data_IF_834631838975
#
_entry.id   IF_834631838975
#
_cell.length_a   1.000
_cell.length_b   1.000
_cell.length_c   1.000
_cell.angle_alpha   90.00
_cell.angle_beta   90.00
_cell.angle_gamma   90.00
#
_symmetry.space_group_name_H-M   'P 1'
#
loop_
_entity.id
_entity.type
_entity.pdbx_description
1 polymer ?
#
# COMPACT_ATOMS: atom_id res chain seq x y z
N UNK A 1 17.97 14.36 0.73
CA UNK A 1 18.78 14.01 -0.49
C UNK A 1 20.01 13.05 -0.88
N UNK A 2 20.48 13.08 0.63
CA UNK A 2 21.91 12.47 -0.30
C UNK A 2 20.99 11.04 0.10
N UNK A 3 20.55 10.46 0.53
CA UNK A 3 19.69 9.30 1.07
C UNK A 3 19.30 8.09 -0.35
N UNK A 4 18.85 9.32 -1.40
CA UNK A 4 18.59 8.81 -2.90
C UNK A 4 17.00 7.82 -2.68
N UNK A 5 16.35 8.06 -1.47
CA UNK A 5 14.92 7.53 -1.88
C UNK A 5 13.82 7.75 -2.97
N UNK A 6 13.28 6.80 -3.44
CA UNK A 6 12.73 6.54 -4.73
C UNK A 6 11.37 6.68 -4.87
N UNK A 7 10.89 6.87 -3.67
CA UNK A 7 9.81 7.41 -3.33
C UNK A 7 9.20 8.58 -2.16
N UNK A 8 8.12 9.47 -2.47
CA UNK A 8 7.37 9.88 -1.13
C UNK A 8 6.68 9.72 -1.77
N UNK A 9 5.32 9.92 0.50
CA UNK A 9 4.18 9.35 0.79
C UNK A 9 3.92 10.82 0.80
N UNK A 10 2.85 11.24 0.25
CA UNK A 10 2.05 12.68 0.48
C UNK A 10 0.96 12.29 1.59
N UNK A 11 0.96 12.81 3.00
CA UNK A 11 -0.03 12.38 4.04
C UNK A 11 0.26 13.73 5.29
N UNK A 12 -1.34 13.90 5.70
CA UNK A 12 -1.77 14.49 6.17
C UNK A 12 -2.86 15.57 5.90
N UNK A 13 -3.35 16.65 6.14
CA UNK A 13 -4.52 17.36 5.61
C UNK A 13 -3.84 18.14 5.12
N UNK A 14 -3.74 18.01 3.44
CA UNK A 14 -3.56 18.79 2.89
C UNK A 14 -4.68 19.45 2.16
N UNK A 15 -5.37 21.14 2.33
CA UNK A 15 -6.39 21.64 2.14
C UNK A 15 -6.18 22.67 0.71
N UNK A 16 -4.56 22.99 -0.09
CA UNK A 16 -4.07 23.45 -0.84
C UNK A 16 -4.32 23.46 -2.35
N UNK A 17 -5.61 22.37 -2.14
CA UNK A 17 -6.10 22.35 -3.60
C UNK A 17 -4.87 21.39 -4.61
N UNK A 18 -5.39 20.91 -6.30
CA UNK A 18 -4.42 20.65 -7.05
C UNK A 18 -3.40 21.14 -7.57
N UNK A 19 -3.40 22.46 -7.03
CA UNK A 19 -2.44 23.63 -7.74
C UNK A 19 -1.36 23.68 -6.57
N UNK A 20 -2.16 23.81 -5.12
CA UNK A 20 -0.91 23.57 -4.14
C UNK A 20 -0.10 22.43 -4.02
N UNK A 21 -0.53 21.51 -4.49
CA UNK A 21 -0.16 19.47 -4.10
C UNK A 21 0.95 19.50 -5.22
N UNK A 22 0.23 20.08 -6.53
CA UNK A 22 1.18 19.96 -7.59
C UNK A 22 2.75 21.10 -7.42
N UNK A 23 2.33 21.97 -6.73
CA UNK A 23 3.92 23.16 -6.59
C UNK A 23 4.66 22.30 -5.18
N UNK A 24 4.34 21.60 -4.58
CA UNK A 24 4.96 20.75 -4.04
C UNK A 24 5.51 19.44 -4.41
N UNK A 25 4.60 18.89 -5.25
CA UNK A 25 5.19 16.89 -5.99
C UNK A 25 6.26 17.83 -6.65
N UNK A 26 6.08 18.80 -7.62
CA UNK A 26 7.07 19.49 -8.95
C UNK A 26 8.46 19.54 -7.82
N UNK A 27 8.05 20.45 -6.62
CA UNK A 27 9.55 20.51 -6.09
C UNK A 27 10.40 19.61 -5.33
N UNK A 28 9.64 18.41 -4.75
CA UNK A 28 10.38 17.08 -4.60
C UNK A 28 11.08 16.32 -6.07
N UNK A 29 10.20 16.48 -7.08
CA UNK A 29 10.43 15.94 -8.22
C UNK A 29 11.85 16.21 -8.58
N UNK A 30 11.86 18.05 -8.66
CA UNK A 30 13.47 18.50 -8.90
C UNK A 30 14.23 18.19 -8.01
N UNK A 31 14.19 17.69 -7.49
CA UNK A 31 15.83 17.01 -6.34
C UNK A 31 15.63 15.47 -7.03
N UNK A 32 15.13 14.73 -7.81
CA UNK A 32 15.10 13.25 -8.43
C UNK A 32 16.20 13.51 -9.19
N UNK A 33 17.36 12.56 -9.56
CA UNK A 33 17.71 12.85 -11.54
C UNK A 33 17.22 12.69 -12.36
N UNK A 34 16.85 13.03 -13.26
CA UNK A 34 16.23 13.17 -14.35
C UNK A 34 15.68 12.33 -15.41
N UNK A 35 16.26 11.41 -15.33
CA UNK A 35 15.97 10.11 -15.80
C UNK A 35 15.59 8.83 -15.14
N UNK A 36 15.12 9.56 -13.76
CA UNK A 36 14.47 8.31 -12.60
C UNK A 36 13.49 9.41 -11.48
N UNK A 37 12.40 9.64 -12.03
CA UNK A 37 11.94 10.19 -11.16
C UNK A 37 11.18 9.45 -9.88
N UNK A 38 10.75 10.62 -9.38
CA UNK A 38 10.02 9.83 -7.46
C UNK A 38 8.71 9.17 -7.71
N UNK A 39 8.08 8.10 -7.10
CA UNK A 39 6.81 7.30 -6.85
C UNK A 39 6.66 8.57 -6.11
N UNK A 40 5.43 9.08 -6.49
CA UNK A 40 4.79 10.23 -5.69
C UNK A 40 3.53 9.47 -5.15
N UNK A 41 3.11 9.09 -3.77
CA UNK A 41 2.05 7.78 -3.30
C UNK A 41 1.27 9.11 -2.80
N UNK A 42 -0.06 8.89 -2.22
CA UNK A 42 -0.52 9.34 -1.04
C UNK A 42 -1.88 8.12 -0.76
N UNK A 43 -2.40 8.39 0.32
CA UNK A 43 -3.71 7.92 0.88
C UNK A 43 -5.12 8.51 0.16
N UNK A 44 -5.31 8.00 -1.27
CA UNK A 44 -6.91 9.04 -0.57
C UNK A 44 -8.26 7.95 -1.21
N UNK A 45 -8.32 7.00 -0.07
CA UNK A 45 -9.68 6.22 -0.10
C UNK A 45 -10.82 6.91 -0.58
N UNK A 46 -10.92 7.77 0.83
CA UNK A 46 -12.20 8.55 0.84
C UNK A 46 -12.59 8.51 2.24
N UNK A 47 -13.86 9.35 2.81
CA UNK A 47 -14.15 9.22 3.72
C UNK A 47 -13.20 10.26 4.62
N UNK A 48 -13.09 9.18 5.72
CA UNK A 48 -12.13 9.88 6.44
C UNK A 48 -10.72 9.71 6.53
N UNK A 49 -10.38 8.70 5.23
CA UNK A 49 -8.98 8.95 4.64
C UNK A 49 -8.56 9.55 3.17
N UNK A 50 -8.85 10.22 3.61
CA UNK A 50 -8.98 11.59 2.50
C UNK A 50 -7.48 12.81 3.09
N UNK A 51 -6.61 12.63 2.37
CA UNK A 51 -5.53 13.36 3.10
C UNK A 51 -5.38 14.65 1.72
N UNK A 52 -5.29 14.81 0.24
CA UNK A 52 -5.78 16.08 -0.48
C UNK A 52 -7.15 16.40 -0.81
N UNK A 53 -7.04 17.65 -0.36
CA UNK A 53 -8.33 18.42 -0.53
C UNK A 53 -8.65 19.81 -0.70
N UNK A 54 -9.42 20.79 -0.78
CA UNK A 54 -9.63 21.75 -1.76
C UNK A 54 -9.46 21.65 -3.07
N UNK A 55 -9.28 23.60 -3.44
CA UNK A 55 -9.69 23.48 -5.62
C UNK A 55 -9.42 22.53 -6.19
N UNK A 56 -9.77 21.70 -6.94
CA UNK A 56 -10.04 20.73 -7.82
C UNK A 56 -9.51 19.43 -7.39
N UNK A 57 -10.08 19.03 -5.79
CA UNK A 57 -10.28 17.80 -5.38
C UNK A 57 -11.38 17.66 -5.12
N UNK A 58 -12.33 16.60 -5.41
CA UNK A 58 -13.53 16.20 -4.90
C UNK A 58 -13.61 15.72 -3.64
N UNK A 59 -14.64 15.87 -2.35
CA UNK A 59 -14.81 15.11 -1.63
C UNK A 59 -15.63 13.93 -1.97
N UNK A 60 -14.53 12.88 -2.00
CA UNK A 60 -14.99 11.37 -1.98
C UNK A 60 -15.22 11.10 -0.81
N UNK A 61 -16.69 10.26 -1.00
CA UNK A 61 -17.16 9.66 -0.21
C UNK A 61 -16.41 7.96 0.17
N UNK A 62 -16.95 7.61 1.67
CA UNK A 62 -15.98 6.43 1.94
C UNK A 62 -16.64 5.11 1.14
N UNK A 63 -15.71 4.40 1.46
CA UNK A 63 -15.16 3.76 0.71
C UNK A 63 -16.56 2.68 1.07
N UNK A 64 -17.27 2.29 2.20
CA UNK A 64 -18.39 1.86 2.37
C UNK A 64 -20.00 2.19 1.52
N UNK A 65 -19.95 3.53 1.62
CA UNK A 65 -20.72 4.35 0.43
C UNK A 65 -20.57 4.24 -1.55
N UNK A 66 -19.05 4.22 -1.24
CA UNK A 66 -18.25 3.69 -2.81
C UNK A 66 -19.18 2.43 -3.19
N UNK A 67 -18.95 1.24 -2.04
CA UNK A 67 -19.59 0.00 -2.27
C UNK A 67 -21.40 0.24 -2.59
N UNK A 68 -21.80 0.98 -2.34
CA UNK A 68 -23.28 1.31 -2.80
C UNK A 68 -23.41 1.31 -4.51
N UNK A 69 -22.12 2.10 -4.93
CA UNK A 69 -22.26 2.37 -6.69
C UNK A 69 -22.54 0.99 -7.51
N UNK A 70 -22.85 1.04 -8.49
CA UNK A 70 -22.46 0.19 -9.34
C UNK A 70 -21.30 0.14 -9.74
N UNK A 71 -19.98 -1.16 -10.59
CA UNK A 71 -18.95 -0.85 -9.98
C UNK A 71 -18.60 -0.53 -11.52
N UNK A 72 -19.30 -0.14 -12.45
CA UNK A 72 -19.60 0.48 -13.35
C UNK A 72 -19.64 2.50 -13.22
N UNK A 73 -20.56 2.92 -11.85
CA UNK A 73 -20.16 3.97 -11.54
C UNK A 73 -19.43 4.22 -10.96
N UNK A 74 -18.65 3.31 -9.76
CA UNK A 74 -17.18 3.61 -9.07
C UNK A 74 -16.22 3.73 -9.80
N UNK A 75 -16.29 3.00 -10.92
CA UNK A 75 -14.69 3.86 -12.30
C UNK A 75 -14.53 4.49 -12.92
N UNK A 76 -15.68 5.34 -12.89
CA UNK A 76 -16.38 6.55 -13.94
C UNK A 76 -15.71 7.58 -12.60
N UNK A 77 -16.21 7.27 -11.62
CA UNK A 77 -15.94 7.95 -10.70
C UNK A 77 -14.21 8.29 -9.99
N UNK A 78 -13.84 7.46 -9.47
CA UNK A 78 -11.83 6.84 -9.76
C UNK A 78 -11.61 7.52 -11.18
N UNK A 79 -11.90 7.24 -12.11
CA UNK A 79 -11.66 8.00 -13.01
C UNK A 79 -10.95 9.85 -13.04
N UNK A 80 -11.98 9.97 -12.11
CA UNK A 80 -12.95 11.68 -12.22
C UNK A 80 -11.48 11.91 -11.15
N UNK A 81 -11.18 11.13 -9.38
CA UNK A 81 -10.71 11.41 -8.77
C UNK A 81 -9.18 11.05 -9.48
N UNK A 82 -8.59 10.15 -10.06
CA UNK A 82 -7.45 10.11 -10.55
C UNK A 82 -6.98 10.78 -11.16
N UNK A 83 -7.64 11.47 -12.17
CA UNK A 83 -7.32 12.50 -12.91
C UNK A 83 -6.74 13.62 -11.76
N UNK A 84 -7.93 14.22 -11.14
CA UNK A 84 -7.15 15.39 -9.60
C UNK A 84 -5.98 14.87 -9.16
N UNK A 85 -5.59 13.48 -8.52
CA UNK A 85 -4.39 13.39 -8.21
C UNK A 85 -3.24 13.06 -9.45
N UNK A 86 -3.72 13.11 -11.03
CA UNK A 86 -2.47 13.01 -11.96
C UNK A 86 -1.81 14.52 -11.95
N UNK A 87 -3.00 15.17 -11.79
CA UNK A 87 -3.00 16.91 -12.14
C UNK A 87 -2.60 17.36 -10.69
N UNK A 88 -2.50 16.80 -9.72
CA UNK A 88 -1.37 16.76 -8.26
C UNK A 88 0.04 16.94 -8.35
N UNK A 89 0.18 15.70 -9.20
CA UNK A 89 1.84 15.08 -9.10
C UNK A 89 2.31 13.85 -8.78
N UNK A 90 0.46 13.55 -8.74
CA UNK A 90 0.16 11.89 -7.47
C UNK A 90 0.42 11.30 -8.79
N UNK A 91 1.13 9.85 -8.27
CA UNK A 91 1.28 8.81 -9.31
C UNK A 91 0.95 7.43 -9.27
N UNK A 92 0.68 7.05 -7.90
CA UNK A 92 0.37 5.95 -6.98
C UNK A 92 -1.20 6.50 -6.14
N UNK A 93 -1.65 5.96 -6.08
CA UNK A 93 -2.61 5.70 -4.96
C UNK A 93 -2.68 4.76 -3.99
N UNK A 94 -2.36 4.67 -2.66
CA UNK A 94 -2.24 3.59 -1.84
C UNK A 94 -3.81 2.92 -1.19
N UNK A 95 -4.51 2.91 -2.26
CA UNK A 95 -5.76 2.26 -2.45
C UNK A 95 -6.26 1.62 -3.83
N UNK A 96 -7.62 0.52 -3.30
CA UNK A 96 -8.35 0.82 -2.64
C UNK A 96 -8.17 -0.54 -1.45
N UNK A 97 -8.49 -0.15 -0.36
CA UNK A 97 -9.15 -1.41 0.96
C UNK A 97 -9.57 -2.29 0.42
N UNK A 98 -9.17 -4.07 0.06
CA UNK A 98 -10.00 -4.95 -0.56
C UNK A 98 -10.41 -5.70 0.47
N UNK A 99 -10.06 -5.92 2.18
CA UNK A 99 -10.27 -6.70 2.81
C UNK A 99 -11.75 -6.18 3.45
N UNK A 100 -12.23 -7.73 3.60
CA UNK A 100 -13.82 -7.89 4.03
C UNK A 100 -13.84 -7.68 5.98
N UNK A 101 -14.88 -7.37 6.02
CA UNK A 101 -15.06 -6.89 7.39
C UNK A 101 -15.84 -8.15 8.23
N UNK A 102 -15.30 -8.75 9.19
CA UNK A 102 -15.71 -10.13 9.22
C UNK A 102 -16.16 -10.47 10.99
N UNK A 103 -15.46 -9.09 11.82
CA UNK A 103 -15.83 -9.27 13.28
C UNK A 103 -17.05 -7.60 13.42
N UNK A 104 -17.62 -7.58 14.50
CA UNK A 104 -18.30 -6.21 14.44
C UNK A 104 -17.56 -5.42 14.02
N UNK A 105 -18.38 -4.65 12.79
CA UNK A 105 -17.73 -3.39 12.45
C UNK A 105 -16.97 -2.31 12.88
N UNK A 106 -17.70 -1.95 13.97
CA UNK A 106 -17.49 -0.99 15.57
C UNK A 106 -16.52 -1.23 16.12
N UNK A 107 -16.09 -2.67 16.35
CA UNK A 107 -14.60 -3.22 16.99
C UNK A 107 -13.73 -3.40 16.18
N UNK A 108 -13.37 -3.37 14.56
CA UNK A 108 -12.34 -3.65 13.66
C UNK A 108 -11.94 -1.97 13.63
N UNK A 109 -10.93 -1.91 14.67
CA UNK A 109 -10.22 -0.33 14.78
C UNK A 109 -9.54 0.12 13.55
N UNK A 110 -9.24 -0.60 12.71
CA UNK A 110 -8.53 -0.39 11.32
C UNK A 110 -8.92 -0.52 10.22
N UNK A 111 -10.42 -0.48 9.47
CA UNK A 111 -11.16 -0.50 8.68
C UNK A 111 -12.21 -0.34 9.10
N UNK A 112 -12.96 -1.19 9.54
CA UNK A 112 -14.65 -1.10 10.02
C UNK A 112 -15.13 0.19 10.48
N UNK A 113 -14.30 0.33 11.75
CA UNK A 113 -14.85 1.65 12.32
C UNK A 113 -14.75 3.08 11.68
N UNK A 114 -13.66 2.75 10.52
CA UNK A 114 -13.17 3.82 9.67
C UNK A 114 -14.11 4.09 7.99
N UNK A 115 -15.02 3.12 8.24
CA UNK A 115 -15.69 2.82 7.17
C UNK A 115 -15.54 2.77 5.58
N UNK A 116 -13.75 2.40 5.84
CA UNK A 116 -12.57 2.15 4.84
C UNK A 116 -12.81 0.71 3.70
N UNK A 117 -13.68 -0.13 4.18
CA UNK A 117 -13.73 -1.07 3.23
C UNK A 117 -15.00 -0.80 2.18
N UNK A 118 -15.34 -1.78 1.32
CA UNK A 118 -16.66 -1.05 0.64
C UNK A 118 -18.04 -2.03 1.17
N UNK A 119 -18.11 -2.54 2.06
CA UNK A 119 -18.88 -3.31 3.28
C UNK A 119 -19.26 -4.01 2.52
N UNK A 120 -19.24 -4.93 1.50
CA UNK A 120 -19.62 -5.93 0.58
C UNK A 120 -19.04 -7.27 1.16
N UNK A 121 -19.59 -8.28 0.80
CA UNK A 121 -19.07 -9.63 0.95
C UNK A 121 -17.72 -9.92 0.30
N UNK A 122 -17.06 -10.96 0.44
CA UNK A 122 -15.47 -10.93 -0.34
C UNK A 122 -15.50 -10.61 -2.29
N UNK A 123 -16.32 -10.77 -2.49
CA UNK A 123 -16.76 -11.07 -3.96
C UNK A 123 -16.83 -9.61 -4.20
N UNK A 124 -18.01 -8.64 -3.89
CA UNK A 124 -18.71 -7.88 -3.40
C UNK A 124 -17.54 -6.68 -3.36
N UNK A 125 -16.37 -7.12 -2.48
CA UNK A 125 -15.23 -5.85 -2.48
C UNK A 125 -14.74 -6.52 -3.17
N UNK A 126 -13.98 -7.35 -3.97
CA UNK A 126 -12.96 -7.49 -4.93
C UNK A 126 -13.49 -6.69 -6.38
N UNK A 127 -14.56 -7.59 -6.48
CA UNK A 127 -15.28 -6.23 -7.95
C UNK A 127 -15.24 -4.80 -7.94
N UNK A 128 -15.54 -4.31 -6.55
CA UNK A 128 -15.29 -2.60 -6.64
C UNK A 128 -14.15 -2.51 -6.53
N UNK A 129 -13.16 -2.97 -6.16
CA UNK A 129 -11.40 -2.61 -5.94
C UNK A 129 -11.16 -2.73 -7.35
N UNK A 130 -11.59 -3.92 -7.89
CA UNK A 130 -10.88 -3.82 -9.44
C UNK A 130 -11.90 -3.00 -10.36
N UNK A 131 -13.00 -2.08 -10.15
CA UNK A 131 -13.35 -0.99 -10.63
C UNK A 131 -12.92 0.41 -10.23
N UNK A 132 -12.59 0.56 -9.13
CA UNK A 132 -11.33 1.64 -8.67
C UNK A 132 -10.34 1.31 -9.60
N UNK A 133 -9.77 0.42 -9.27
CA UNK A 133 -8.18 0.12 -10.02
C UNK A 133 -8.58 0.51 -11.49
N UNK A 134 -9.23 0.11 -12.36
CA UNK A 134 -9.25 0.57 -13.37
C UNK A 134 -9.67 1.98 -13.49
N UNK A 135 -10.83 2.51 -12.67
CA UNK A 135 -10.74 3.78 -13.01
C UNK A 135 -9.27 5.11 -12.85
N UNK A 136 -8.70 4.50 -11.77
CA UNK A 136 -7.46 4.92 -11.43
C UNK A 136 -6.45 5.13 -12.68
N UNK A 137 -6.44 3.83 -13.27
CA UNK A 137 -5.51 3.36 -14.41
C UNK A 137 -5.88 4.40 -15.80
N UNK A 138 -7.21 4.64 -16.16
CA UNK A 138 -8.32 5.46 -16.95
C UNK A 138 -7.21 6.79 -16.73
N UNK A 139 -6.85 7.31 -15.72
CA UNK A 139 -6.24 8.44 -15.59
C UNK A 139 -4.85 8.52 -15.80
N UNK A 140 -4.38 7.24 -15.81
CA UNK A 140 -2.46 7.31 -15.85
C UNK A 140 -1.94 7.44 -14.27
N UNK A 141 -3.29 7.04 -13.32
CA UNK A 141 -2.79 6.75 -11.66
C UNK A 141 -2.87 5.38 -11.05
N UNK A 142 -1.31 4.31 -10.94
CA UNK A 142 -1.33 3.08 -10.38
C UNK A 142 -2.45 2.99 -9.00
N UNK A 143 -2.58 2.32 -8.43
CA UNK A 143 -3.04 1.83 -7.60
C UNK A 143 -2.47 0.19 -6.23
N UNK A 144 -2.48 0.86 -5.65
CA UNK A 144 -2.08 -0.47 -5.00
C UNK A 144 -3.38 -1.08 -3.42
N UNK A 145 -3.42 -2.14 -3.88
CA UNK A 145 -4.49 -3.10 -2.72
C UNK A 145 -3.45 -3.35 -1.70
N UNK A 146 -4.75 -3.21 -0.42
CA UNK A 146 -4.21 -3.11 1.08
C UNK A 146 -5.12 -3.56 2.10
N UNK A 147 -4.84 -4.35 3.01
CA UNK A 147 -3.87 -4.60 3.76
C UNK A 147 -3.50 -6.31 3.83
N UNK A 148 -3.04 -6.36 2.54
CA UNK A 148 -2.86 -8.13 2.52
C UNK A 148 -2.25 -8.63 3.64
N UNK A 149 -3.16 -9.98 3.59
CA UNK A 149 -4.35 -10.42 3.15
C UNK A 149 -5.24 -9.78 3.98
N UNK A 150 -5.11 -9.14 4.76
CA UNK A 150 -6.88 -8.55 5.05
C UNK A 150 -6.67 -7.80 6.55
N UNK A 151 -7.29 -6.71 6.87
CA UNK A 151 -7.25 -6.56 8.34
C UNK A 151 -8.43 -6.69 8.50
N UNK A 152 -9.86 -7.19 7.97
CA UNK A 152 -11.19 -7.32 8.62
C UNK A 152 -11.61 -7.87 9.65
N UNK A 153 -10.39 -8.92 10.62
CA UNK A 153 -10.88 -10.23 11.51
C UNK A 153 -10.16 -9.59 12.79
N UNK A 154 -9.47 -8.33 12.69
CA UNK A 154 -8.32 -7.95 13.53
C UNK A 154 -9.31 -6.61 14.35
N UNK A 155 -9.00 -6.54 16.17
CA UNK A 155 -9.86 -5.33 16.53
C UNK A 155 -8.48 -4.03 16.41
N UNK A 156 -7.40 -4.24 16.78
CA UNK A 156 -6.20 -3.53 17.14
C UNK A 156 -6.22 -2.43 15.79
N UNK A 157 -5.60 -1.12 16.12
CA UNK A 157 -5.35 -0.32 14.73
C UNK A 157 -3.69 -0.41 14.76
N UNK A 158 -3.13 -1.27 13.57
CA UNK A 158 -1.77 -1.29 13.73
C UNK A 158 -0.70 -0.12 13.86
N UNK A 159 -1.24 0.94 13.34
CA UNK A 159 -0.58 2.82 13.40
C UNK A 159 -0.24 3.02 15.22
N UNK A 160 -1.16 2.50 15.91
CA UNK A 160 -1.45 2.72 16.79
C UNK A 160 -1.03 1.97 18.24
N UNK A 161 -1.62 0.92 17.96
CA UNK A 161 -1.02 -0.50 18.72
C UNK A 161 -0.36 -1.56 18.49
N UNK A 162 0.35 -2.47 19.39
CA UNK A 162 0.54 -3.80 18.95
C UNK A 162 -0.14 -5.13 19.25
N UNK A 163 -2.04 -4.25 19.98
CA UNK A 163 -2.82 -5.09 20.88
C UNK A 163 -3.66 -5.58 20.00
N UNK A 164 -4.39 -6.42 19.76
CA UNK A 164 -5.55 -6.82 19.15
C UNK A 164 -5.56 -7.08 17.62
N UNK A 165 -3.78 -7.37 17.10
CA UNK A 165 -3.67 -7.50 15.85
C UNK A 165 -3.33 -8.97 15.25
N UNK A 166 -3.78 -9.68 16.23
CA UNK A 166 -3.67 -11.25 15.60
C UNK A 166 -5.14 -11.61 15.60
N UNK A 167 -4.63 -12.08 13.76
CA UNK A 167 -6.03 -12.38 13.04
C UNK A 167 -6.11 -14.26 13.51
N UNK A 168 -6.73 -14.85 13.65
CA UNK A 168 -7.07 -16.25 14.43
C UNK A 168 -7.86 -17.16 12.79
N UNK A 169 -8.45 -16.05 11.89
CA UNK A 169 -9.64 -16.76 11.13
C UNK A 169 -8.97 -16.77 9.67
N UNK A 170 -8.07 -16.14 9.33
CA UNK A 170 -8.20 -15.86 7.60
C UNK A 170 -6.78 -16.86 7.49
N UNK A 171 -7.12 -17.83 6.15
CA UNK A 171 -6.41 -18.92 5.78
C UNK A 171 -5.87 -18.76 4.41
N UNK A 172 -5.19 -19.12 3.83
CA UNK A 172 -4.38 -19.10 2.54
C UNK A 172 -5.80 -19.81 1.30
N UNK A 173 -6.56 -20.08 1.59
CA UNK A 173 -7.90 -20.99 0.97
C UNK A 173 -8.97 -20.41 1.37
N UNK A 174 -9.19 -18.97 2.33
CA UNK A 174 -10.39 -18.47 2.72
C UNK A 174 -10.71 -16.80 1.42
N UNK A 175 -12.10 -16.91 1.72
CA UNK A 175 -12.68 -16.06 0.95
C UNK A 175 -11.86 -14.40 1.35
N UNK A 176 -11.38 -13.79 2.03
CA UNK A 176 -10.71 -12.91 2.49
C UNK A 176 -9.64 -12.72 1.44
N UNK A 177 -8.48 -13.75 2.16
CA UNK A 177 -7.47 -13.46 0.19
C UNK A 177 -7.78 -13.90 -0.98
N UNK A 178 -9.19 -15.03 -0.69
CA UNK A 178 -9.23 -14.96 -2.42
C UNK A 178 -9.96 -13.58 -2.90
N UNK A 179 -10.50 -13.06 -2.23
CA UNK A 179 -10.81 -11.37 -2.77
C UNK A 179 -9.67 -10.83 -3.12
N UNK A 180 -8.75 -10.61 -2.88
CA UNK A 180 -6.96 -9.69 -3.33
C UNK A 180 -6.31 -10.55 -4.26
N UNK A 181 -6.56 -11.85 -4.14
CA UNK A 181 -6.29 -12.45 -5.45
C UNK A 181 -6.89 -12.60 -6.70
N UNK A 182 -8.21 -12.24 -6.66
CA UNK A 182 -9.51 -11.96 -7.98
C UNK A 182 -8.68 -10.43 -8.19
N UNK A 183 -8.77 -9.99 -7.42
CA UNK A 183 -8.21 -7.96 -7.61
C UNK A 183 -6.81 -8.26 -8.07
N UNK A 184 -5.83 -8.84 -8.07
CA UNK A 184 -5.09 -8.70 -8.68
C UNK A 184 -5.20 -8.40 -10.44
N UNK A 185 -6.34 -9.41 -10.52
CA UNK A 185 -6.18 -9.64 -12.63
C UNK A 185 -6.89 -7.95 -12.91
N UNK A 186 -7.16 -6.50 -11.72
CA UNK A 186 -6.54 -5.57 -12.43
C UNK A 186 -6.14 -5.06 -12.83
N UNK A 187 -4.70 -5.53 -12.44
CA UNK A 187 -3.44 -4.92 -12.64
C UNK A 187 -3.20 -3.93 -11.62
N UNK A 188 -3.49 -4.09 -10.16
CA UNK A 188 -3.08 -2.84 -9.79
C UNK A 188 -1.31 -3.08 -9.52
N UNK A 189 -0.53 -1.63 -9.28
CA UNK A 189 0.89 -1.27 -9.47
C UNK A 189 1.61 -1.48 -8.29
N UNK A 190 0.57 -2.29 -7.12
CA UNK A 190 1.70 -2.32 -5.89
C UNK A 190 0.64 -3.66 -5.02
N UNK A 191 0.99 -4.55 -4.05
CA UNK A 191 0.34 -4.87 -2.92
C UNK A 191 0.84 -4.24 -1.83
N UNK A 192 0.23 -4.17 -1.00
CA UNK A 192 0.69 -3.19 0.26
C UNK A 192 0.47 -4.46 1.28
N UNK A 193 1.33 -5.26 2.15
CA UNK A 193 1.42 -6.26 3.01
C UNK A 193 1.10 -5.43 4.90
N UNK A 194 -0.45 -6.23 5.11
CA UNK A 194 -0.79 -5.87 6.59
C UNK A 194 0.80 -6.02 7.60
N UNK A 195 0.81 -5.09 8.70
CA UNK A 195 1.31 -5.45 10.03
C UNK A 195 0.76 -6.35 11.13
N UNK A 196 -0.12 -6.77 10.42
CA UNK A 196 -1.28 -7.76 11.29
C UNK A 196 -0.48 -9.08 11.28
N UNK A 197 -0.44 -9.87 12.33
CA UNK A 197 0.00 -11.49 12.84
C UNK A 197 -1.41 -12.37 12.42
N UNK A 198 -1.01 -13.54 11.42
CA UNK A 198 -2.13 -14.69 10.61
C UNK A 198 -1.58 -15.75 11.24
N UNK A 199 -2.59 -16.17 12.65
CA UNK A 199 -2.04 -17.35 12.73
C UNK A 199 -1.85 -19.01 11.97
N UNK A 200 -2.86 -19.13 11.18
CA UNK A 200 -3.08 -19.87 10.35
C UNK A 200 -2.06 -19.86 9.40
N UNK A 201 -1.56 -19.10 9.29
CA UNK A 201 -0.35 -18.61 8.12
C UNK A 201 1.05 -18.86 8.46
N UNK A 202 1.57 -17.77 9.08
CA UNK A 202 2.37 -17.87 10.07
C UNK A 202 2.59 -16.41 11.48
N UNK A 203 2.32 -17.76 12.20
CA UNK A 203 2.20 -16.94 13.97
C UNK A 203 3.52 -16.68 14.62
N UNK A 204 4.88 -16.30 13.95
CA UNK A 204 5.62 -15.88 14.41
C UNK A 204 6.10 -14.61 13.79
N UNK A 205 5.54 -14.03 12.51
CA UNK A 205 5.80 -12.53 11.88
C UNK A 205 4.85 -12.38 11.51
N UNK A 206 5.01 -11.06 11.68
CA UNK A 206 3.68 -10.08 10.98
C UNK A 206 3.63 -10.12 9.26
N UNK A 207 2.73 -10.02 8.79
CA UNK A 207 2.62 -10.44 7.20
C UNK A 207 3.91 -9.79 6.45
N UNK A 208 4.04 -8.75 6.29
CA UNK A 208 4.91 -8.30 5.78
C UNK A 208 6.43 -8.86 5.97
N UNK A 209 6.86 -8.99 6.98
CA UNK A 209 8.09 -10.24 7.34
C UNK A 209 7.88 -11.76 7.34
N UNK A 210 6.73 -12.44 6.63
CA UNK A 210 6.06 -13.57 6.37
C UNK A 210 7.09 -14.10 5.30
N UNK A 211 7.93 -14.77 5.76
CA UNK A 211 8.07 -15.50 4.36
C UNK A 211 6.88 -16.59 3.13
N UNK A 212 6.60 -17.30 3.98
CA UNK A 212 5.39 -17.83 3.93
C UNK A 212 4.33 -17.20 3.00
N UNK A 213 4.35 -15.77 3.67
CA UNK A 213 2.99 -15.33 2.53
C UNK A 213 3.48 -14.23 1.65
N UNK A 214 4.44 -13.68 1.80
CA UNK A 214 5.29 -12.94 1.09
C UNK A 214 5.63 -13.38 0.10
N UNK A 215 7.03 -14.64 0.14
CA UNK A 215 7.29 -15.28 -1.15
C UNK A 215 6.98 -16.49 -1.61
N UNK A 216 6.40 -17.35 -0.89
CA UNK A 216 5.88 -18.78 -0.47
C UNK A 216 4.85 -18.42 -1.78
N UNK A 217 3.55 -17.89 -0.99
CA UNK A 217 2.55 -17.77 -1.55
C UNK A 217 1.82 -16.65 -2.61
N UNK A 218 2.17 -15.20 -1.58
CA UNK A 218 2.11 -14.25 -3.35
C UNK A 218 3.18 -14.09 -4.07
N UNK A 219 4.36 -14.14 -4.61
CA UNK A 219 4.98 -14.64 -5.71
C UNK A 219 5.07 -15.78 -6.25
N UNK A 220 5.11 -16.76 -5.32
CA UNK A 220 5.51 -18.33 -6.01
C UNK A 220 3.90 -19.21 -6.25
N UNK A 221 3.22 -19.02 -5.31
CA UNK A 221 1.82 -19.95 -5.76
C UNK A 221 0.84 -18.92 -6.65
N UNK A 222 0.47 -17.71 -5.72
CA UNK A 222 -0.52 -16.55 -6.57
C UNK A 222 0.11 -16.09 -8.11
N UNK A 223 1.82 -15.93 -8.03
CA UNK A 223 2.31 -15.36 -9.15
C UNK A 223 2.48 -14.21 -9.34
N UNK A 224 2.24 -12.91 -8.13
CA UNK A 224 2.43 -11.31 -8.09
C UNK A 224 3.93 -11.22 -8.76
N UNK A 225 3.72 -10.36 -9.67
CA UNK A 225 5.42 -10.22 -10.07
C UNK A 225 5.65 -8.76 -9.93
N UNK A 226 4.65 -7.84 -9.77
CA UNK A 226 4.56 -6.28 -9.25
C UNK A 226 5.44 -6.17 -8.24
N UNK A 227 5.36 -4.74 -7.67
CA UNK A 227 6.08 -4.12 -6.53
C UNK A 227 4.80 -4.39 -5.11
N UNK A 228 5.74 -5.15 -4.11
CA UNK A 228 5.48 -5.48 -2.74
C UNK A 228 5.84 -4.46 -1.93
N UNK A 229 4.75 -3.20 -1.69
CA UNK A 229 5.29 -2.04 -0.47
C UNK A 229 4.74 -3.13 1.02
N UNK A 230 5.36 -2.44 2.02
CA UNK A 230 4.80 -2.20 3.60
C UNK A 230 4.26 -1.57 3.36
N UNK A 231 2.86 -1.61 4.82
CA UNK A 231 1.99 -0.75 5.55
C UNK A 231 3.29 0.25 6.23
N UNK A 232 2.87 1.23 7.22
CA UNK A 232 3.90 1.62 7.33
C UNK A 232 5.01 1.02 8.35
N UNK A 233 6.30 0.97 8.39
CA UNK A 233 7.47 0.21 9.02
C UNK A 233 7.33 0.94 10.38
N UNK A 234 6.71 2.31 10.53
CA UNK A 234 6.71 3.19 11.44
C UNK A 234 5.72 3.10 12.65
N UNK A 235 4.94 2.05 12.24
CA UNK A 235 4.04 1.95 12.96
C UNK A 235 4.37 1.28 14.57
N UNK A 236 3.41 1.85 15.57
CA UNK A 236 3.17 1.10 16.54
C UNK A 236 3.35 -0.32 16.76
N UNK A 237 2.51 -0.86 15.69
CA UNK A 237 2.60 -2.42 16.38
C UNK A 237 4.08 -3.27 15.66
N UNK A 238 5.29 -2.17 15.32
CA UNK A 238 6.41 -2.68 14.78
C UNK A 238 7.38 -2.14 15.75
N UNK A 239 6.97 -1.76 16.87
CA UNK A 239 7.71 -0.36 17.94
C UNK A 239 8.81 -1.62 19.04
N UNK A 240 8.63 -3.00 18.47
CA UNK A 240 9.29 -3.63 19.10
C UNK A 240 10.75 -4.10 18.81
N UNK A 241 10.54 -3.64 17.12
CA UNK A 241 12.22 -4.02 16.17
C UNK A 241 13.28 -3.25 15.98
N UNK A 242 14.07 -3.39 15.78
CA UNK A 242 14.58 -1.84 15.67
C UNK A 242 14.97 -1.22 14.61
N UNK A 243 14.91 0.05 14.23
CA UNK A 243 14.83 0.30 12.92
C UNK A 243 15.48 -0.08 11.55
N UNK A 244 17.53 -0.45 12.20
CA UNK A 244 17.99 -0.85 10.94
C UNK A 244 17.43 -2.46 10.56
N UNK A 245 16.87 -2.88 11.37
CA UNK A 245 16.08 -4.26 11.02
C UNK A 245 15.38 -4.33 10.02
N UNK A 246 14.13 -3.32 10.16
CA UNK A 246 12.93 -3.38 9.43
C UNK A 246 13.07 -3.75 7.88
N UNK A 247 13.70 -3.01 7.18
CA UNK A 247 14.12 -3.06 5.94
C UNK A 247 14.76 -4.55 5.50
N UNK A 248 15.47 -5.05 6.53
CA UNK A 248 16.12 -6.09 6.18
C UNK A 248 15.16 -7.18 6.10
N UNK A 249 14.22 -6.94 7.38
CA UNK A 249 13.44 -8.38 7.24
C UNK A 249 12.05 -7.92 5.67
N UNK A 250 11.63 -6.73 5.51
CA UNK A 250 11.37 -6.77 3.95
C UNK A 250 11.59 -7.54 2.92
N UNK A 251 13.00 -7.07 2.78
CA UNK A 251 13.53 -7.51 1.70
C UNK A 251 13.86 -9.48 1.83
N UNK A 252 14.31 -9.81 2.99
CA UNK A 252 14.28 -10.93 3.44
C UNK A 252 13.02 -11.83 3.28
N UNK A 253 11.68 -11.13 3.34
CA UNK A 253 10.47 -11.98 3.08
C UNK A 253 10.31 -11.73 2.01
N UNK A 254 10.66 -11.12 0.53
CA UNK A 254 10.58 -10.80 -0.48
C UNK A 254 9.82 -9.75 -0.77
N UNK A 255 9.77 -8.83 0.26
CA UNK A 255 8.99 -7.27 -0.34
C UNK A 255 10.20 -6.20 -0.94
N UNK A 256 9.89 -5.18 -1.16
CA UNK A 256 10.53 -4.34 -2.38
C UNK A 256 10.49 -2.91 -2.07
N UNK A 257 9.33 -2.41 -1.78
CA UNK A 257 9.71 -0.65 -1.03
C UNK A 257 9.09 -0.73 0.44
N UNK A 258 9.84 -0.10 1.13
CA UNK A 258 9.41 0.11 2.39
C UNK A 258 8.50 1.82 2.44
N UNK A 259 7.39 1.18 3.24
CA UNK A 259 6.29 2.50 3.57
C UNK A 259 6.68 2.62 4.86
N UNK A 260 7.16 4.59 4.98
CA UNK A 260 7.17 4.85 6.10
C UNK A 260 6.76 6.19 6.44
N UNK A 261 6.31 5.98 7.21
CA UNK A 261 5.56 7.81 8.40
C UNK A 261 5.97 8.61 8.71
N UNK A 262 7.88 8.19 9.30
CA UNK A 262 8.56 9.32 10.20
C UNK A 262 9.93 9.30 9.18
N UNK A 263 10.21 10.33 9.02
CA UNK A 263 11.87 10.71 8.21
C UNK A 263 12.96 10.17 8.78
N UNK A 264 12.36 10.30 10.10
CA UNK A 264 14.18 9.05 10.87
C UNK A 264 14.26 7.82 10.89
N UNK A 265 13.35 6.73 10.37
CA UNK A 265 13.47 5.77 9.92
C UNK A 265 14.28 5.64 8.69
N UNK A 266 14.17 6.50 7.79
CA UNK A 266 15.01 6.27 6.95
C UNK A 266 16.15 5.57 6.60
N UNK A 267 17.05 6.36 7.79
CA UNK A 267 19.01 6.28 7.85
C UNK A 267 18.83 4.55 8.21
N UNK A 268 18.22 4.71 9.83
CA UNK A 268 18.66 3.64 10.08
C UNK A 268 17.81 2.25 9.07
N UNK A 269 17.39 2.39 8.44
CA UNK A 269 16.77 1.08 7.13
C UNK A 269 17.49 0.47 6.38
N UNK A 270 18.57 2.27 5.82
CA UNK A 270 19.31 2.39 5.19
C UNK A 270 20.74 1.64 5.62
N UNK A 271 21.06 2.20 6.40
CA UNK A 271 22.35 1.27 6.98
C UNK A 271 21.89 -0.15 7.35
N UNK A 272 21.19 -0.24 8.09
CA UNK A 272 20.90 -2.04 8.27
C UNK A 272 20.92 -2.70 6.60
N UNK A 273 20.17 -2.12 5.95
CA UNK A 273 19.97 -2.95 4.60
C UNK A 273 21.80 -2.89 3.49
N UNK A 274 22.36 -1.75 3.56
CA UNK A 274 23.77 -1.68 3.29
C UNK A 274 24.30 -2.77 4.07
N UNK A 275 24.70 -2.47 5.08
CA UNK A 275 24.99 -3.49 6.25
C UNK A 275 25.05 -5.18 5.90
N UNK A 276 23.80 -5.74 5.63
CA UNK A 276 23.54 -6.85 5.48
C UNK A 276 23.81 -7.17 4.07
N UNK A 277 23.51 -6.33 3.23
CA UNK A 277 23.84 -6.72 1.56
C UNK A 277 25.78 -6.80 1.72
N UNK A 278 25.85 -5.77 2.66
CA UNK A 278 27.81 -6.17 2.34
C UNK A 278 28.53 -7.30 2.90
N UNK A 279 27.24 -8.01 3.80
CA UNK A 279 27.51 -9.15 4.88
C UNK A 279 27.52 -10.54 3.61
N UNK A 280 26.40 -10.09 3.04
CA UNK A 280 25.61 -11.57 2.69
C UNK A 280 25.58 -11.25 1.09
N UNK A 281 26.06 -11.67 0.05
CA UNK A 281 25.87 -11.92 -1.04
C UNK A 281 24.63 -11.89 -1.91
N UNK A 282 23.47 -13.13 -0.81
CA UNK A 282 22.31 -13.68 -1.57
C UNK A 282 21.75 -12.61 -1.21
N UNK A 283 22.03 -12.05 -0.20
CA UNK A 283 20.44 -10.96 0.49
C UNK A 283 20.99 -9.51 -0.44
N UNK A 284 22.33 -9.13 -0.64
CA UNK A 284 22.28 -8.50 -2.04
C UNK A 284 21.42 -8.50 -3.38
N UNK A 285 21.58 -9.90 -3.96
CA UNK A 285 20.96 -10.32 -4.88
C UNK A 285 19.13 -9.98 -4.78
N UNK A 286 18.90 -9.90 -3.43
CA UNK A 286 17.48 -9.83 -3.01
C UNK A 286 17.11 -8.37 -2.94
N UNK A 287 17.92 -7.38 -2.52
CA UNK A 287 18.08 -6.01 -2.86
C UNK A 287 17.66 -5.62 -4.18
N UNK A 288 18.72 -6.31 -4.93
CA UNK A 288 18.99 -5.92 -6.79
C UNK A 288 17.37 -6.46 -7.54
N UNK A 289 17.14 -7.56 -7.08
CA UNK A 289 15.79 -7.92 -7.30
C UNK A 289 14.72 -7.22 -7.30
N UNK A 290 14.78 -6.63 -5.69
CA UNK A 290 13.47 -5.48 -5.23
C UNK A 290 13.91 -4.52 -6.15
N UNK A 291 14.64 -3.74 -6.72
CA UNK A 291 14.95 -2.72 -7.34
C UNK A 291 14.45 -2.80 -8.80
N UNK A 292 14.76 -3.98 -8.97
CA UNK A 292 14.08 -3.93 -10.12
C UNK A 292 12.90 -4.02 -10.64
N UNK A 293 12.37 -4.74 -9.43
CA UNK A 293 10.43 -4.35 -9.64
C UNK A 293 10.37 -3.23 -9.36
N UNK A 294 10.79 -2.34 -8.80
CA UNK A 294 10.39 -1.11 -8.62
C UNK A 294 11.07 0.19 -9.41
N UNK A 295 11.70 -0.17 -10.46
CA UNK A 295 12.38 0.57 -11.51
C UNK A 295 11.58 0.13 -12.81
N UNK A 296 10.58 -1.46 -12.74
CA UNK A 296 10.46 -1.68 -13.89
C UNK A 296 8.91 -1.36 -13.75
N UNK A 297 8.45 -0.92 -12.31
CA UNK A 297 7.24 0.07 -12.12
C UNK A 297 7.07 1.22 -13.09
N UNK A 298 8.26 2.40 -12.70
CA UNK A 298 8.73 3.39 -13.05
C UNK A 298 9.16 3.90 -14.50
N UNK A 299 9.07 2.71 -14.97
CA UNK A 299 9.27 2.45 -16.31
C UNK A 299 8.16 2.69 -16.88
N UNK A 300 7.32 1.37 -16.73
CA UNK A 300 5.94 1.44 -17.06
C UNK A 300 5.09 2.95 -16.99
N UNK A 301 5.44 3.28 -15.80
CA UNK A 301 5.00 5.06 -15.62
C UNK A 301 5.23 6.17 -16.22
N UNK A 302 6.34 5.71 -17.08
CA UNK A 302 7.37 6.79 -17.76
C UNK A 302 7.54 7.90 -16.74
N UNK A 303 8.45 7.05 -15.30
CA UNK A 303 8.98 8.09 -14.44
C UNK A 303 10.51 7.56 -14.38
N UNK A 304 10.73 6.90 -15.33
CA UNK A 304 11.92 6.32 -15.72
C UNK A 304 12.54 5.68 -16.89
N UNK A 305 13.80 6.41 -17.60
CA UNK A 305 14.16 5.92 -18.99
C UNK A 305 15.69 5.49 -19.23
#
# INVERSE_FOLDING_TARGET
MNQHVGSVLIIGNWNSGTAGVATATSTLQSYAPGNNQLLMTTDQEGGLVQHLQGDGFDQMPSATNQGSMSTNQLRQSAAVWGSQLKSAGINVDLAPVVGTVTVDRASNGPIGALYRDFGLDADGNADHAKAFIQGMADSGVGSAIKHYPGLGSVTGNTDFTADGILDTTTTLDGAEIGAFNSTLEANPSMVMMSLATYQAIDPNNPAVFSNALVTDYLRNTVGFQGVITSDSLSATALGGIQPSDLGVRLVDAGGDLACIGASDYVQPILDGLNAKAAADSAFADKVTQSAIRVMTLKYSMGLAS
#
